data_IF_557348576056
#
_entry.id   IF_557348576056
#
_cell.length_a   1.000
_cell.length_b   1.000
_cell.length_c   1.000
_cell.angle_alpha   90.00
_cell.angle_beta   90.00
_cell.angle_gamma   90.00
#
_symmetry.space_group_name_H-M   'P 1'
#
loop_
_entity.id
_entity.type
_entity.pdbx_description
1 polymer ?
#
# COMPACT_ATOMS: atom_id res chain seq x y z
N UNK A 1 30.80 6.94 -50.72
CA UNK A 1 29.88 6.43 -51.21
C UNK A 1 29.01 4.90 -50.00
N UNK A 2 28.35 5.49 -49.13
CA UNK A 2 27.15 4.44 -48.15
C UNK A 2 26.11 4.12 -49.09
N UNK A 3 25.74 2.94 -48.97
CA UNK A 3 24.11 2.61 -49.68
C UNK A 3 23.66 2.53 -48.40
N UNK A 4 22.46 3.19 -48.01
CA UNK A 4 21.32 2.52 -46.66
C UNK A 4 20.94 1.38 -47.50
N UNK A 5 20.62 0.56 -46.74
CA UNK A 5 19.42 -0.28 -46.60
C UNK A 5 18.71 -0.51 -45.93
N UNK A 6 17.38 -0.41 -45.75
CA UNK A 6 15.85 -0.39 -44.49
C UNK A 6 15.73 -1.75 -44.91
N UNK A 7 15.52 -2.36 -43.75
CA UNK A 7 14.89 -3.95 -43.64
C UNK A 7 13.58 -3.54 -43.12
N UNK A 8 12.53 -3.81 -43.90
CA UNK A 8 11.43 -4.02 -43.68
C UNK A 8 11.14 -5.07 -43.05
N UNK A 9 10.46 -5.33 -41.82
CA UNK A 9 9.88 -6.39 -41.56
C UNK A 9 8.72 -6.91 -41.92
N UNK A 10 8.45 -7.68 -42.46
CA UNK A 10 6.82 -8.07 -42.87
C UNK A 10 6.57 -9.70 -41.95
N UNK A 11 5.61 -9.32 -41.22
CA UNK A 11 4.63 -10.56 -40.74
C UNK A 11 3.78 -11.12 -41.52
N UNK A 12 3.85 -12.77 -41.80
CA UNK A 12 3.00 -12.95 -42.13
C UNK A 12 2.38 -13.83 -41.57
N UNK A 13 0.54 -13.53 -41.27
CA UNK A 13 0.13 -14.80 -40.83
C UNK A 13 -0.42 -15.82 -41.27
N UNK A 14 0.49 -17.07 -40.03
CA UNK A 14 -0.25 -18.14 -40.53
C UNK A 14 -1.65 -18.53 -40.23
N UNK A 15 -2.42 -18.92 -40.70
CA UNK A 15 -3.92 -19.57 -40.20
C UNK A 15 -3.56 -20.60 -40.20
N UNK A 16 -3.90 -21.34 -39.52
CA UNK A 16 -4.16 -23.05 -38.86
C UNK A 16 -5.73 -23.24 -39.18
N UNK A 17 -5.81 -24.11 -40.37
CA UNK A 17 -6.88 -24.77 -40.26
C UNK A 17 -7.45 -25.82 -39.26
N UNK A 18 -9.08 -25.17 -38.74
CA UNK A 18 -9.40 -26.62 -37.55
C UNK A 18 -10.23 -27.60 -38.14
N UNK A 19 -9.68 -28.80 -38.11
CA UNK A 19 -9.74 -29.83 -38.37
C UNK A 19 -11.87 -30.36 -37.44
N UNK A 20 -12.78 -30.66 -38.24
CA UNK A 20 -14.06 -30.48 -38.10
C UNK A 20 -14.15 -31.49 -36.69
N UNK A 21 -15.21 -31.14 -36.14
CA UNK A 21 -15.72 -32.18 -35.09
C UNK A 21 -17.05 -32.61 -35.19
N UNK A 22 -17.77 -33.55 -34.77
CA UNK A 22 -18.61 -33.86 -35.45
C UNK A 22 -19.42 -34.64 -34.34
N UNK A 23 -20.51 -33.56 -33.81
CA UNK A 23 -21.27 -34.05 -32.87
C UNK A 23 -22.87 -35.79 -33.22
N UNK A 24 -23.49 -35.68 -32.22
CA UNK A 24 -23.95 -36.93 -31.79
C UNK A 24 -25.60 -36.58 -33.32
N UNK A 25 -25.67 -35.69 -33.96
CA UNK A 25 -26.90 -35.26 -34.63
C UNK A 25 -26.61 -35.19 -36.01
N UNK A 26 -25.02 -35.68 -36.30
CA UNK A 26 -25.12 -35.67 -37.79
C UNK A 26 -24.78 -34.13 -38.64
N UNK A 27 -25.06 -33.06 -38.18
CA UNK A 27 -24.83 -31.62 -38.91
C UNK A 27 -23.07 -31.07 -38.43
N UNK A 28 -22.81 -31.06 -39.93
CA UNK A 28 -21.61 -30.39 -39.91
C UNK A 28 -21.69 -28.60 -40.30
N UNK A 29 -21.15 -28.18 -39.22
CA UNK A 29 -21.65 -26.55 -39.14
C UNK A 29 -20.02 -26.20 -38.50
N UNK A 30 -19.80 -25.28 -38.46
CA UNK A 30 -18.71 -24.46 -38.19
C UNK A 30 -18.88 -24.13 -36.44
N UNK A 31 -18.38 -24.34 -35.60
CA UNK A 31 -18.51 -24.00 -34.14
C UNK A 31 -18.02 -22.52 -34.05
N UNK A 32 -19.11 -21.92 -32.56
CA UNK A 32 -19.31 -20.03 -32.66
C UNK A 32 -17.91 -19.73 -32.33
N UNK A 33 -17.49 -19.05 -33.76
CA UNK A 33 -16.55 -17.96 -33.34
C UNK A 33 -17.21 -16.85 -32.17
N UNK A 34 -16.16 -17.13 -31.17
CA UNK A 34 -16.25 -15.96 -30.09
C UNK A 34 -15.53 -15.37 -30.97
N UNK A 35 -16.16 -13.72 -31.05
CA UNK A 35 -15.26 -12.61 -31.37
C UNK A 35 -14.55 -12.07 -30.05
N UNK A 36 -13.34 -11.58 -29.78
CA UNK A 36 -13.41 -10.47 -28.45
C UNK A 36 -14.40 -9.52 -28.33
N UNK A 37 -15.97 -9.35 -27.99
CA UNK A 37 -16.24 -8.03 -27.78
C UNK A 37 -15.70 -6.78 -27.06
N UNK A 38 -14.96 -5.90 -28.67
CA UNK A 38 -14.66 -4.71 -27.65
C UNK A 38 -16.12 -4.14 -27.39
N UNK A 39 -15.85 -3.66 -25.74
CA UNK A 39 -16.59 -3.08 -25.44
C UNK A 39 -17.26 -1.85 -25.90
N UNK A 40 -18.52 -1.58 -26.11
CA UNK A 40 -19.14 -0.71 -26.52
C UNK A 40 -19.13 0.78 -26.05
N UNK A 41 -18.71 1.77 -26.84
CA UNK A 41 -18.35 3.03 -25.94
C UNK A 41 -19.26 3.58 -25.89
N UNK A 42 -19.85 4.11 -24.56
CA UNK A 42 -21.18 4.70 -23.91
C UNK A 42 -21.02 6.38 -24.81
N UNK A 43 -22.20 6.27 -25.22
CA UNK A 43 -22.42 7.77 -26.03
C UNK A 43 -22.88 8.91 -24.78
N UNK A 44 -21.69 9.86 -24.86
CA UNK A 44 -22.01 11.10 -24.12
C UNK A 44 -21.66 11.02 -22.67
N UNK A 45 -20.58 10.21 -22.09
CA UNK A 45 -20.30 10.66 -20.79
C UNK A 45 -18.64 10.29 -20.38
N UNK A 46 -18.12 11.50 -20.18
CA UNK A 46 -16.61 11.45 -19.93
C UNK A 46 -16.82 10.37 -18.44
N UNK A 47 -17.02 9.75 -19.00
CA UNK A 47 -16.50 8.39 -17.40
C UNK A 47 -15.20 8.17 -17.44
N UNK A 48 -14.33 9.01 -16.97
CA UNK A 48 -13.20 9.01 -16.09
C UNK A 48 -13.58 8.17 -15.23
N UNK A 49 -13.14 7.00 -14.40
CA UNK A 49 -12.95 6.39 -13.01
C UNK A 49 -12.60 7.50 -12.65
N UNK A 50 -13.10 7.75 -11.13
CA UNK A 50 -12.16 8.41 -9.91
C UNK A 50 -10.86 7.75 -9.44
N UNK A 51 -10.20 8.05 -10.13
CA UNK A 51 -8.49 8.01 -9.29
C UNK A 51 -8.52 7.89 -8.28
N UNK A 52 -8.00 6.51 -7.71
CA UNK A 52 -7.54 6.54 -6.27
C UNK A 52 -7.26 7.42 -6.10
N UNK A 53 -7.17 7.82 -4.80
CA UNK A 53 -7.23 9.29 -4.57
C UNK A 53 -5.54 9.21 -4.15
N UNK A 54 -4.43 9.74 -4.82
CA UNK A 54 -3.33 9.67 -4.65
C UNK A 54 -2.44 11.70 -4.25
N UNK A 55 -3.54 11.87 -3.65
CA UNK A 55 -2.97 13.25 -3.22
C UNK A 55 -2.76 13.15 -1.73
N UNK A 56 -1.34 13.49 -1.78
CA UNK A 56 -0.32 13.59 -0.03
C UNK A 56 -0.72 14.48 0.52
N UNK A 57 -1.14 15.54 -0.19
CA UNK A 57 -0.73 17.26 0.51
C UNK A 57 -1.89 17.37 1.38
N UNK A 58 -2.94 16.92 1.59
CA UNK A 58 -4.28 16.89 2.15
C UNK A 58 -4.71 16.07 3.21
N UNK A 59 -3.93 15.42 3.91
CA UNK A 59 -3.66 14.43 4.70
C UNK A 59 -4.52 14.09 6.28
N UNK A 60 -5.32 13.64 6.83
CA UNK A 60 -5.58 13.76 8.50
C UNK A 60 -5.01 12.27 9.17
N UNK A 61 -3.66 13.28 8.72
CA UNK A 61 -2.21 11.91 9.16
C UNK A 61 -1.36 12.15 10.23
N UNK A 62 -1.28 11.41 11.31
CA UNK A 62 -0.01 11.42 12.24
C UNK A 62 0.61 10.20 11.87
N UNK A 63 2.29 10.83 11.33
CA UNK A 63 2.99 9.39 10.83
C UNK A 63 4.05 9.55 12.43
N UNK A 64 4.64 8.41 12.60
CA UNK A 64 5.91 7.98 13.35
C UNK A 64 7.06 6.94 12.47
N UNK A 65 8.10 7.56 12.10
CA UNK A 65 9.24 6.61 11.30
C UNK A 65 10.22 6.22 12.15
N UNK A 66 10.33 4.82 12.22
CA UNK A 66 11.00 4.09 12.99
C UNK A 66 12.16 3.65 12.40
N UNK A 67 13.25 4.04 12.91
CA UNK A 67 14.52 3.59 11.98
C UNK A 67 15.55 2.82 12.27
N UNK A 68 16.01 1.94 12.47
CA UNK A 68 16.77 1.20 13.28
C UNK A 68 18.29 1.60 12.60
N UNK A 69 19.02 1.52 13.83
CA UNK A 69 20.17 2.53 13.88
C UNK A 69 21.28 1.53 13.63
N UNK A 70 21.30 0.87 14.04
CA UNK A 70 22.55 -0.39 14.33
C UNK A 70 23.19 -0.66 13.30
N UNK A 71 24.56 -1.04 13.37
CA UNK A 71 25.36 -1.66 12.48
C UNK A 71 25.28 -2.80 11.28
N UNK A 72 23.99 -3.28 11.80
CA UNK A 72 23.58 -4.14 10.83
C UNK A 72 22.70 -3.61 9.44
N UNK A 73 22.40 -2.18 9.89
CA UNK A 73 22.19 -1.17 8.56
C UNK A 73 23.08 -0.41 7.84
N UNK A 74 24.47 -0.75 8.06
CA UNK A 74 25.45 -0.19 7.31
C UNK A 74 25.15 1.42 7.21
N UNK A 75 26.48 1.88 6.74
CA UNK A 75 26.40 3.57 6.46
C UNK A 75 25.69 3.64 5.19
N UNK A 76 25.67 2.38 3.98
CA UNK A 76 24.99 2.47 2.74
C UNK A 76 23.31 2.65 3.01
N UNK A 77 22.98 1.87 3.92
CA UNK A 77 21.95 1.76 4.47
C UNK A 77 20.81 2.57 4.46
N UNK A 78 21.89 3.05 5.51
CA UNK A 78 21.12 4.32 6.76
C UNK A 78 20.91 5.26 5.78
N UNK A 79 21.23 5.51 4.49
CA UNK A 79 21.81 6.78 3.92
C UNK A 79 20.33 6.89 2.57
N UNK A 80 20.09 5.34 2.61
CA UNK A 80 19.06 5.05 1.21
C UNK A 80 17.80 5.11 2.23
N UNK A 81 17.37 4.70 3.37
CA UNK A 81 16.71 4.86 4.02
C UNK A 81 16.44 6.13 4.51
N UNK A 82 17.21 7.74 4.48
CA UNK A 82 17.10 8.66 4.85
C UNK A 82 16.17 9.00 3.20
N UNK A 83 17.06 9.05 1.94
CA UNK A 83 16.33 9.06 0.76
C UNK A 83 15.43 8.88 0.49
N UNK A 84 14.98 7.70 0.94
CA UNK A 84 13.31 6.83 0.49
C UNK A 84 11.99 7.71 1.74
N UNK A 85 13.13 8.21 2.74
CA UNK A 85 11.78 8.70 3.53
C UNK A 85 11.58 10.03 3.07
N UNK A 86 12.64 11.07 2.94
CA UNK A 86 12.74 11.86 1.68
C UNK A 86 11.73 12.13 0.26
N UNK A 87 11.97 10.86 -0.15
CA UNK A 87 10.97 10.73 -1.17
C UNK A 87 9.91 10.40 -1.40
N UNK A 88 9.30 9.49 0.03
CA UNK A 88 7.90 9.38 0.44
C UNK A 88 7.51 10.48 0.69
N UNK A 89 7.66 11.21 1.58
CA UNK A 89 7.45 12.47 2.15
C UNK A 89 7.67 13.68 1.05
N UNK A 90 8.71 13.78 0.47
CA UNK A 90 8.91 15.02 -0.36
C UNK A 90 7.78 14.79 -1.93
N UNK A 91 6.66 14.02 -1.74
CA UNK A 91 5.78 14.20 -3.28
C UNK A 91 4.66 15.09 -2.91
N UNK A 92 4.69 16.22 -2.25
CA UNK A 92 3.94 17.44 -2.29
C UNK A 92 3.43 16.81 -0.90
N UNK A 93 3.62 16.13 0.26
CA UNK A 93 2.82 16.58 1.35
C UNK A 93 3.00 17.47 1.94
N UNK A 94 1.92 17.73 2.58
CA UNK A 94 1.91 18.72 3.32
C UNK A 94 2.45 18.87 5.30
N UNK A 95 3.57 18.88 5.53
CA UNK A 95 4.27 18.38 7.05
C UNK A 95 3.78 19.84 7.84
N UNK A 96 3.37 19.39 8.86
CA UNK A 96 3.17 20.36 9.97
C UNK A 96 1.79 20.46 10.68
N UNK A 97 1.75 21.70 11.08
CA UNK A 97 0.21 21.81 11.59
C UNK A 97 0.07 23.35 11.86
N UNK A 98 0.69 24.14 11.25
CA UNK A 98 0.42 25.57 11.43
C UNK A 98 -0.35 26.29 9.89
N UNK A 99 -1.01 25.56 9.57
CA UNK A 99 -1.83 25.73 8.31
C UNK A 99 -3.39 25.76 8.48
N UNK A 100 -4.02 26.84 7.93
CA UNK A 100 -5.24 27.26 8.17
C UNK A 100 -6.30 26.13 7.97
N UNK A 101 -5.82 25.45 6.23
CA UNK A 101 -6.65 24.02 6.25
C UNK A 101 -5.94 22.44 7.52
N UNK A 102 -6.44 22.56 8.35
CA UNK A 102 -6.41 21.55 8.96
C UNK A 102 -5.87 20.05 8.40
N UNK A 103 -6.06 19.65 7.09
CA UNK A 103 -5.25 18.71 6.57
C UNK A 103 -4.17 19.15 6.10
N UNK A 104 -3.20 17.90 6.88
CA UNK A 104 -1.46 18.05 6.81
C UNK A 104 -0.88 17.01 7.64
N UNK A 105 -0.11 16.44 7.23
CA UNK A 105 1.05 15.35 7.63
C UNK A 105 2.16 15.49 9.06
N UNK A 106 2.20 15.07 10.31
CA UNK A 106 2.54 15.42 11.04
C UNK A 106 3.54 13.71 10.81
N UNK A 107 5.19 14.23 11.40
CA UNK A 107 5.79 13.18 10.74
C UNK A 107 6.47 13.34 12.19
N UNK A 108 6.98 12.29 13.14
CA UNK A 108 7.74 12.18 14.21
C UNK A 108 8.82 10.84 13.54
N UNK A 109 10.07 11.52 14.28
CA UNK A 109 11.06 10.07 14.04
C UNK A 109 11.74 9.82 15.27
N UNK A 110 11.79 8.68 15.26
CA UNK A 110 12.88 7.81 16.41
C UNK A 110 13.76 6.67 15.64
N UNK A 111 14.67 6.92 15.98
CA UNK A 111 15.64 5.83 15.89
C UNK A 111 16.34 4.80 17.04
N UNK A 112 16.33 3.81 16.77
CA UNK A 112 16.68 2.71 17.72
C UNK A 112 17.76 1.87 17.58
N UNK A 113 18.74 1.02 18.57
CA UNK A 113 19.52 -0.30 18.87
C UNK A 113 19.32 -1.13 19.97
N UNK A 114 19.86 -1.06 20.50
CA UNK A 114 19.67 -1.66 22.17
C UNK A 114 19.38 -0.50 23.40
N UNK A 115 18.85 0.76 22.40
CA UNK A 115 18.04 1.68 22.84
C UNK A 115 17.24 2.56 21.91
N UNK A 116 16.63 3.41 22.09
CA UNK A 116 15.54 4.18 21.23
C UNK A 116 15.92 6.23 21.65
N UNK A 117 15.81 6.62 20.84
CA UNK A 117 15.84 7.87 21.04
C UNK A 117 14.85 8.69 20.00
N UNK A 118 14.12 9.59 20.69
CA UNK A 118 12.92 10.53 19.69
C UNK A 118 13.82 11.75 19.53
N UNK A 119 14.11 11.80 18.07
CA UNK A 119 14.68 12.66 16.83
C UNK A 119 13.94 13.90 16.86
N UNK A 120 12.66 13.48 16.82
CA UNK A 120 11.60 14.58 16.79
C UNK A 120 9.99 14.32 16.83
N UNK A 121 9.44 14.47 17.73
CA UNK A 121 8.27 14.47 17.99
C UNK A 121 7.20 15.09 17.03
N UNK A 122 5.61 14.89 16.78
CA UNK A 122 4.86 15.57 16.02
C UNK A 122 4.70 16.84 15.69
N UNK A 123 4.99 17.23 17.11
CA UNK A 123 5.20 19.22 16.43
C UNK A 123 6.55 19.89 16.46
N UNK A 124 7.53 18.80 15.82
CA UNK A 124 8.89 19.83 15.74
C UNK A 124 9.06 19.98 14.34
N UNK A 125 8.76 19.45 13.15
CA UNK A 125 8.86 19.15 11.98
C UNK A 125 7.73 19.82 11.34
N UNK A 126 7.92 20.97 10.80
CA UNK A 126 6.73 21.96 10.35
C UNK A 126 6.63 21.73 8.44
N UNK A 127 8.10 21.56 8.29
CA UNK A 127 7.78 21.41 6.44
C UNK A 127 8.84 20.73 6.30
N UNK A 128 8.83 20.43 5.06
CA UNK A 128 9.42 19.34 3.92
C UNK A 128 10.65 19.72 4.47
N UNK A 129 11.10 21.03 4.30
CA UNK A 129 12.80 21.07 4.75
C UNK A 129 13.24 20.92 5.95
N UNK A 130 12.59 21.18 6.96
CA UNK A 130 12.88 20.42 8.27
C UNK A 130 12.79 19.08 8.31
N UNK A 131 11.92 18.36 7.58
CA UNK A 131 12.08 16.91 7.67
C UNK A 131 13.62 16.64 6.71
N UNK A 132 13.90 16.96 5.87
CA UNK A 132 14.98 16.72 5.15
C UNK A 132 16.29 17.00 5.70
N UNK A 133 16.15 17.99 6.28
CA UNK A 133 17.36 18.52 7.31
C UNK A 133 17.52 17.88 8.30
N UNK A 134 16.62 17.37 9.35
CA UNK A 134 16.47 16.30 10.40
C UNK A 134 16.54 14.58 9.65
N UNK A 135 16.71 14.51 8.80
CA UNK A 135 16.39 13.19 7.97
C UNK A 135 17.97 13.01 8.03
N UNK A 136 18.44 13.52 6.88
CA UNK A 136 19.88 14.03 6.58
C UNK A 136 20.68 14.00 7.65
N UNK A 137 20.71 14.31 8.44
CA UNK A 137 21.44 15.01 9.39
C UNK A 137 21.43 13.95 10.81
N UNK A 138 20.51 13.27 11.20
CA UNK A 138 20.06 12.22 11.65
C UNK A 138 20.89 11.07 11.35
N UNK A 139 20.39 10.53 10.52
CA UNK A 139 20.74 9.01 9.67
C UNK A 139 21.83 9.23 8.53
N UNK A 140 22.96 10.31 9.24
CA UNK A 140 23.84 9.71 8.11
C UNK A 140 25.35 8.85 8.18
N UNK A 141 24.95 8.48 8.97
CA UNK A 141 26.36 6.90 9.91
C UNK A 141 24.92 5.95 11.34
N UNK A 142 25.70 5.05 10.72
CA UNK A 142 24.93 3.86 11.92
C UNK A 142 25.79 3.73 13.13
N UNK A 143 25.16 4.07 14.72
CA UNK A 143 25.49 3.61 15.37
C UNK A 143 26.95 2.42 15.46
N UNK A 144 27.22 2.49 16.69
CA UNK A 144 28.72 1.40 17.02
C UNK A 144 28.01 0.18 17.90
N UNK A 145 26.27 -0.33 18.08
CA UNK A 145 25.95 -1.55 18.14
C UNK A 145 25.60 -2.34 17.49
N UNK A 146 25.67 -3.54 17.93
CA UNK A 146 25.10 -4.20 17.37
C UNK A 146 23.21 -5.25 17.06
N UNK A 147 22.85 -4.11 18.46
CA UNK A 147 21.72 -4.83 19.09
C UNK A 147 20.62 -4.00 18.30
N UNK A 148 19.77 -4.62 17.58
CA UNK A 148 18.21 -3.84 16.92
C UNK A 148 17.17 -4.69 17.69
N UNK A 149 16.88 -3.80 18.78
CA UNK A 149 15.83 -4.02 19.99
C UNK A 149 14.65 -3.48 19.51
N UNK A 150 13.60 -4.33 18.48
CA UNK A 150 12.56 -3.81 17.64
C UNK A 150 11.12 -2.84 18.51
N UNK A 151 11.40 -3.82 19.62
CA UNK A 151 10.06 -3.15 20.68
C UNK A 151 11.08 -1.89 21.26
N UNK A 152 11.92 -1.40 21.82
CA UNK A 152 12.54 0.00 22.01
C UNK A 152 12.08 0.78 20.57
N UNK A 153 12.13 0.72 19.52
CA UNK A 153 11.49 1.63 18.76
C UNK A 153 10.25 1.50 18.84
N UNK A 154 9.34 0.84 18.57
CA UNK A 154 8.01 0.80 18.32
C UNK A 154 7.58 1.59 19.53
N UNK A 155 8.24 0.91 20.46
CA UNK A 155 7.35 1.59 22.23
C UNK A 155 7.65 2.93 22.30
N UNK A 156 8.99 3.55 21.56
CA UNK A 156 9.04 5.29 21.47
C UNK A 156 8.21 5.79 20.86
N UNK A 157 8.20 4.88 19.29
CA UNK A 157 6.63 5.42 18.32
C UNK A 157 5.54 5.84 19.31
N UNK A 158 5.34 5.24 19.48
CA UNK A 158 3.68 4.73 20.93
C UNK A 158 3.69 6.20 21.99
N UNK A 159 5.13 6.10 22.47
CA UNK A 159 5.12 7.48 23.37
C UNK A 159 4.76 8.38 22.70
N UNK A 160 5.66 9.09 21.54
CA UNK A 160 5.51 10.13 20.57
C UNK A 160 3.65 9.72 20.01
N UNK A 161 3.17 9.05 19.74
CA UNK A 161 1.34 9.28 19.29
C UNK A 161 0.89 9.71 20.17
N UNK A 162 1.01 9.11 22.10
CA UNK A 162 0.30 9.26 22.79
C UNK A 162 0.55 10.97 23.61
N UNK A 163 1.64 11.20 23.26
CA UNK A 163 2.55 12.41 23.95
C UNK A 163 2.21 13.80 22.99
N UNK A 164 1.94 13.59 21.34
CA UNK A 164 1.50 13.94 19.95
C UNK A 164 -0.04 14.53 20.39
N UNK A 165 -0.95 13.89 21.11
CA UNK A 165 -2.42 13.96 21.01
C UNK A 165 -2.73 13.92 22.25
N UNK A 166 -2.43 14.00 23.37
CA UNK A 166 -2.82 14.80 24.38
C UNK A 166 -3.89 15.79 24.30
N UNK A 167 -4.68 15.70 25.37
CA UNK A 167 -5.64 16.62 25.19
C UNK A 167 -6.80 16.63 23.90
N UNK A 168 -6.89 15.45 23.26
CA UNK A 168 -7.56 14.51 21.82
C UNK A 168 -7.18 15.38 20.98
N UNK A 169 -5.66 16.33 20.88
CA UNK A 169 -5.35 17.17 19.29
C UNK A 169 -5.31 15.89 18.34
N UNK A 170 -6.09 16.49 17.16
CA UNK A 170 -6.32 15.57 16.41
C UNK A 170 -6.51 14.12 16.64
N UNK A 171 -7.18 13.95 17.36
CA UNK A 171 -8.03 12.36 18.16
C UNK A 171 -8.64 11.97 16.97
N UNK A 172 -9.01 12.30 15.88
CA UNK A 172 -9.71 11.96 14.56
C UNK A 172 -9.06 11.55 13.33
N UNK A 173 -7.12 11.87 13.78
CA UNK A 173 -6.77 11.69 12.41
C UNK A 173 -6.46 10.42 12.25
N UNK A 174 -5.78 9.97 11.37
CA UNK A 174 -5.20 8.66 11.45
C UNK A 174 -4.07 8.64 11.73
N UNK A 175 -3.45 7.28 12.23
CA UNK A 175 -2.07 7.04 12.61
C UNK A 175 -1.30 6.13 11.73
N UNK A 176 0.04 6.07 11.72
CA UNK A 176 0.75 5.51 11.21
C UNK A 176 2.15 5.39 11.44
N UNK A 177 2.63 3.89 11.52
CA UNK A 177 4.36 3.74 12.01
C UNK A 177 4.82 3.27 10.93
N UNK A 178 6.11 3.73 10.46
CA UNK A 178 6.61 3.20 9.74
C UNK A 178 7.86 2.74 9.66
N UNK A 179 8.06 1.72 10.14
CA UNK A 179 9.31 0.76 10.84
C UNK A 179 10.70 0.41 9.25
N UNK A 180 11.81 0.67 9.76
CA UNK A 180 13.18 0.71 9.16
C UNK A 180 13.81 -0.04 9.73
N UNK A 181 14.06 -1.92 9.63
CA UNK A 181 15.20 -2.60 10.43
C UNK A 181 15.66 -3.24 9.64
N UNK A 182 16.69 -3.79 10.28
CA UNK A 182 17.73 -4.39 9.38
C UNK A 182 18.17 -6.14 10.50
N UNK A 183 17.23 -6.25 11.45
CA UNK A 183 17.11 -7.46 11.83
C UNK A 183 15.57 -7.41 12.43
N UNK A 184 14.85 -8.86 13.00
CA UNK A 184 13.94 -8.99 14.17
C UNK A 184 14.40 -9.64 15.01
N UNK A 185 14.67 -8.80 15.97
CA UNK A 185 15.47 -9.50 17.15
C UNK A 185 14.62 -8.89 18.39
N UNK A 186 14.76 -9.61 19.06
CA UNK A 186 13.94 -9.42 20.98
C UNK A 186 12.90 -10.48 21.24
N UNK A 187 13.35 -10.98 22.81
CA UNK A 187 12.49 -12.05 23.29
C UNK A 187 12.32 -11.47 25.05
N UNK A 188 11.00 -12.24 24.97
CA UNK A 188 10.76 -11.78 26.82
C UNK A 188 9.80 -10.79 26.54
N UNK A 189 10.63 -9.55 27.82
CA UNK A 189 9.82 -8.37 27.64
C UNK A 189 10.72 -7.45 26.18
N UNK A 190 11.73 -7.32 25.37
CA UNK A 190 11.73 -7.19 24.30
C UNK A 190 11.24 -8.08 22.97
N UNK A 191 10.36 -8.60 22.96
CA UNK A 191 9.39 -9.33 22.00
C UNK A 191 8.63 -7.81 21.61
N UNK A 192 8.86 -7.93 20.31
CA UNK A 192 8.21 -6.53 19.86
C UNK A 192 6.41 -7.08 19.16
N UNK A 193 6.08 -8.22 19.21
CA UNK A 193 4.74 -8.47 18.93
C UNK A 193 4.03 -7.80 20.04
N UNK A 194 3.58 -8.08 21.47
CA UNK A 194 2.81 -7.50 22.49
C UNK A 194 2.85 -5.90 22.10
N UNK A 195 3.84 -5.10 21.95
CA UNK A 195 3.74 -3.59 21.81
C UNK A 195 3.51 -3.78 20.41
N UNK A 196 3.48 -4.21 19.57
CA UNK A 196 2.75 -4.20 18.17
C UNK A 196 0.94 -4.39 17.80
N UNK A 197 0.66 -5.56 18.57
CA UNK A 197 -0.61 -5.73 18.48
C UNK A 197 -1.32 -4.74 19.54
N UNK A 198 -0.70 -3.82 20.58
CA UNK A 198 -1.48 -3.15 21.21
C UNK A 198 -1.57 -2.04 20.68
N UNK A 199 -0.60 -1.46 19.40
CA UNK A 199 -0.17 -0.41 18.84
C UNK A 199 -1.89 -0.65 17.72
N UNK A 200 -1.73 -1.37 16.92
CA UNK A 200 -2.46 -2.14 16.08
C UNK A 200 -4.13 -2.39 16.74
N UNK A 201 -4.08 -3.00 17.51
CA UNK A 201 -5.12 -2.70 18.55
C UNK A 201 -5.97 -1.32 18.80
N UNK A 202 -5.01 -0.02 18.85
CA UNK A 202 -5.56 0.94 19.29
C UNK A 202 -5.94 2.30 17.78
N UNK A 203 -5.53 1.02 16.66
CA UNK A 203 -5.72 1.85 15.71
C UNK A 203 -5.37 2.65 14.43
N UNK A 204 -4.07 2.05 15.23
CA UNK A 204 -2.38 2.31 14.42
C UNK A 204 -2.04 1.38 13.63
N UNK A 205 -1.59 1.99 12.29
CA UNK A 205 -1.49 1.47 11.31
C UNK A 205 0.26 0.86 11.28
N UNK A 206 0.81 -0.22 11.27
CA UNK A 206 2.10 -0.64 11.18
C UNK A 206 2.81 -1.04 9.83
N UNK A 207 3.26 0.13 8.87
CA UNK A 207 4.08 -0.69 8.04
C UNK A 207 5.85 -0.87 8.17
N UNK A 208 6.54 -1.90 7.96
CA UNK A 208 7.60 -2.36 8.15
C UNK A 208 8.29 -2.52 6.78
N UNK A 209 9.57 -2.16 6.88
CA UNK A 209 10.45 -2.19 5.31
C UNK A 209 11.61 -3.20 6.01
N UNK A 210 11.80 -4.49 5.60
CA UNK A 210 12.97 -5.23 5.90
C UNK A 210 13.89 -4.40 5.09
N UNK A 211 15.17 -3.85 5.69
CA UNK A 211 16.30 -3.58 4.71
C UNK A 211 17.24 -4.62 4.91
N UNK A 212 17.24 -5.53 4.08
CA UNK A 212 17.58 -6.69 3.69
C UNK A 212 18.87 -6.58 2.96
N UNK A 213 20.29 -7.00 3.28
CA UNK A 213 21.12 -7.03 2.08
C UNK A 213 21.77 -8.43 1.96
N UNK A 214 21.06 -8.96 2.15
CA UNK A 214 22.02 -10.63 1.73
C UNK A 214 20.82 -11.72 1.51
N UNK A 215 19.34 -11.06 1.33
CA UNK A 215 18.31 -12.12 0.79
C UNK A 215 17.48 -12.31 1.96
N UNK A 216 17.67 -12.16 3.22
CA UNK A 216 17.09 -12.89 4.13
C UNK A 216 15.74 -12.77 4.37
N UNK A 217 15.03 -13.94 3.74
CA UNK A 217 13.50 -14.02 3.50
C UNK A 217 12.67 -14.24 5.60
N UNK A 218 14.08 -14.52 5.92
CA UNK A 218 13.55 -14.82 7.87
C UNK A 218 13.16 -13.16 8.57
N UNK A 219 13.46 -11.99 7.80
CA UNK A 219 13.47 -11.43 8.97
C UNK A 219 12.21 -9.90 7.94
N UNK A 220 12.12 -10.61 7.07
CA UNK A 220 10.76 -10.34 5.83
C UNK A 220 9.47 -10.78 7.17
N UNK A 221 9.69 -12.10 6.86
CA UNK A 221 8.96 -12.80 7.79
C UNK A 221 8.58 -12.52 8.96
N UNK A 222 9.14 -12.54 9.72
CA UNK A 222 9.26 -11.71 11.22
C UNK A 222 8.55 -10.48 11.49
N UNK A 223 9.04 -9.50 10.41
CA UNK A 223 8.51 -7.96 9.89
C UNK A 223 6.94 -7.95 9.82
N UNK A 224 6.57 -8.91 8.90
CA UNK A 224 5.26 -9.29 8.83
C UNK A 224 4.63 -9.93 10.15
N UNK A 225 4.77 -10.21 10.93
CA UNK A 225 4.19 -10.74 12.08
C UNK A 225 3.67 -9.50 13.16
N UNK A 226 4.53 -8.24 12.88
CA UNK A 226 4.25 -6.89 13.37
C UNK A 226 3.33 -6.03 12.43
N UNK A 227 3.65 -6.42 11.23
CA UNK A 227 3.19 -5.20 10.11
C UNK A 227 1.63 -5.18 10.13
N UNK A 228 0.54 -4.13 10.23
CA UNK A 228 -0.18 -4.37 9.84
C UNK A 228 -0.56 -5.16 8.35
N UNK A 229 -1.61 -6.17 8.18
CA UNK A 229 -1.86 -6.94 6.80
C UNK A 229 -1.52 -6.00 5.67
N UNK A 230 -0.59 -6.46 4.67
CA UNK A 230 -0.45 -6.24 3.50
C UNK A 230 0.89 -5.26 3.04
N UNK A 231 1.56 -4.82 4.75
CA UNK A 231 1.74 -3.62 4.84
C UNK A 231 3.49 -3.96 5.14
N UNK A 232 3.94 -5.14 4.85
CA UNK A 232 5.67 -5.51 4.75
C UNK A 232 6.21 -5.48 3.90
N UNK A 233 7.19 -4.65 3.50
CA UNK A 233 7.85 -4.41 2.24
C UNK A 233 9.74 -4.64 2.64
N UNK A 234 9.98 -4.76 1.57
CA UNK A 234 11.72 -4.99 1.69
C UNK A 234 12.12 -3.46 0.70
N UNK A 235 13.29 -3.68 1.41
CA UNK A 235 14.35 -2.51 0.70
C UNK A 235 14.31 -2.55 -0.92
N UNK A 236 14.39 -4.00 -1.44
CA UNK A 236 14.54 -4.03 -2.50
C UNK A 236 13.21 -4.55 -3.52
N UNK A 237 12.31 -3.86 -3.29
CA UNK A 237 10.95 -3.57 -3.67
C UNK A 237 11.01 -2.31 -5.39
N UNK A 238 10.76 -2.84 -6.11
CA UNK A 238 10.93 -2.14 -6.95
C UNK A 238 10.19 -0.56 -6.95
N UNK A 239 8.92 -0.71 -5.92
CA UNK A 239 8.05 0.78 -6.34
C UNK A 239 7.86 1.04 -4.54
N UNK A 240 8.82 0.39 -3.34
CA UNK A 240 8.71 0.88 -1.82
C UNK A 240 8.24 2.27 -1.57
N UNK A 241 8.42 3.65 -2.14
CA UNK A 241 8.15 4.76 -2.35
C UNK A 241 6.40 4.76 -2.48
N UNK A 242 6.34 4.28 -3.63
CA UNK A 242 4.63 4.08 -3.96
C UNK A 242 4.34 3.01 -2.81
N UNK A 243 4.46 2.04 -2.28
CA UNK A 243 3.90 1.17 -1.26
C UNK A 243 4.03 2.12 -0.21
N UNK A 244 4.95 2.72 0.15
CA UNK A 244 4.92 3.39 1.36
C UNK A 244 3.85 4.71 1.42
N UNK A 245 3.40 4.98 0.65
CA UNK A 245 2.63 6.74 0.05
C UNK A 245 1.11 5.75 0.38
N UNK A 246 0.97 4.30 -0.37
CA UNK A 246 0.13 3.99 -0.39
C UNK A 246 -0.63 3.45 0.80
N UNK A 247 0.30 3.37 1.76
CA UNK A 247 0.16 2.76 3.01
C UNK A 247 -0.37 4.06 4.32
N UNK A 248 0.06 5.65 3.82
CA UNK A 248 0.10 6.83 4.46
C UNK A 248 -2.09 7.03 3.46
N UNK A 249 -2.12 6.72 2.65
CA UNK A 249 -3.54 6.64 2.02
C UNK A 249 -4.54 6.25 2.41
N UNK A 250 -4.00 4.80 3.43
CA UNK A 250 -4.90 3.71 3.45
C UNK A 250 -6.37 3.53 3.13
N UNK A 251 -6.48 3.20 1.90
CA UNK A 251 -7.82 2.74 0.91
C UNK A 251 -7.25 2.12 0.24
N UNK A 252 -8.38 0.75 0.36
CA UNK A 252 -9.30 0.26 -0.50
C UNK A 252 -10.88 0.92 0.05
N UNK A 253 -11.67 1.21 -1.23
CA UNK A 253 -13.13 1.76 -1.01
C UNK A 253 -13.80 1.24 -2.37
N UNK A 254 -15.40 1.52 -2.09
CA UNK A 254 -16.22 0.83 -2.72
C UNK A 254 -16.13 2.14 -3.92
N UNK A 255 -16.37 2.17 -5.28
CA UNK A 255 -16.68 3.20 -6.29
C UNK A 255 -18.07 3.31 -5.60
N UNK A 256 -18.10 4.65 -6.30
CA UNK A 256 -19.56 5.23 -6.19
C UNK A 256 -19.99 6.50 -7.99
N UNK A 257 -20.87 6.16 -8.19
CA UNK A 257 -21.35 7.46 -9.76
C UNK A 257 -20.37 8.80 -9.41
N UNK A 258 -20.07 9.12 -10.83
CA UNK A 258 -19.53 10.08 -10.83
C UNK A 258 -19.79 11.39 -9.72
N UNK A 259 -18.93 12.26 -9.33
CA UNK A 259 -20.06 12.76 -8.11
C UNK A 259 -19.83 12.76 -6.96
N UNK A 260 -19.93 11.56 -6.24
CA UNK A 260 -20.29 11.25 -4.77
C UNK A 260 -19.11 11.02 -4.26
N UNK A 261 -18.77 10.87 -3.19
CA UNK A 261 -17.88 10.47 -2.63
C UNK A 261 -17.15 9.58 -2.13
N UNK A 262 -16.26 8.59 -2.39
CA UNK A 262 -15.76 6.73 -2.13
C UNK A 262 -16.13 6.27 -1.10
N UNK A 263 -17.02 5.66 -0.67
CA UNK A 263 -17.43 4.85 0.26
C UNK A 263 -15.81 3.99 1.05
N UNK A 264 -15.74 4.41 2.06
CA UNK A 264 -14.77 3.32 2.77
C UNK A 264 -15.19 2.32 3.03
N UNK A 265 -14.06 1.51 2.43
CA UNK A 265 -13.94 0.07 2.85
C UNK A 265 -14.03 -0.39 4.00
N UNK A 266 -14.92 -1.08 4.75
CA UNK A 266 -14.62 -1.45 6.45
C UNK A 266 -15.86 -2.70 6.99
N UNK A 267 -15.13 -3.68 7.42
CA UNK A 267 -15.98 -4.79 7.87
C UNK A 267 -15.61 -6.20 6.91
N UNK A 268 -14.85 -6.32 5.81
CA UNK A 268 -14.83 -7.11 5.04
C UNK A 268 -13.73 -8.58 5.73
N UNK A 269 -14.42 -9.52 5.77
CA UNK A 269 -13.79 -10.72 6.14
C UNK A 269 -14.90 -12.24 5.39
N UNK A 270 -14.06 -13.48 5.02
CA UNK A 270 -14.55 -14.15 4.46
C UNK A 270 -14.09 -14.20 2.72
N UNK A 271 -12.44 -13.82 3.19
CA UNK A 271 -11.36 -14.37 1.38
C UNK A 271 -11.83 -16.08 1.42
N UNK A 272 -11.92 -16.03 -0.04
CA UNK A 272 -11.12 -17.44 -0.51
C UNK A 272 -10.24 -17.79 -0.14
N UNK A 273 -9.90 -19.41 -0.05
CA UNK A 273 -8.43 -19.68 0.09
C UNK A 273 -7.61 -19.55 -0.63
N UNK A 274 -6.22 -19.14 -0.32
CA UNK A 274 -4.88 -18.01 -1.55
C UNK A 274 -5.29 -16.68 -2.07
N UNK A 275 -6.65 -15.95 -0.97
CA UNK A 275 -6.53 -14.75 -1.48
C UNK A 275 -6.71 -14.02 -0.71
N UNK A 276 -6.35 -12.73 -0.47
CA UNK A 276 -6.26 -11.98 -1.43
C UNK A 276 -4.30 -12.11 -2.50
N UNK A 277 -4.59 -12.25 -3.32
CA UNK A 277 -2.85 -11.96 -4.25
C UNK A 277 -2.70 -11.24 -3.43
N UNK A 278 -1.33 -11.17 -3.18
CA UNK A 278 -0.54 -10.60 -2.54
C UNK A 278 0.45 -9.47 -3.46
N UNK A 279 0.47 -10.36 -5.00
CA UNK A 279 1.46 -9.78 -5.92
C UNK A 279 0.35 -9.48 -7.44
N UNK A 280 -0.62 -8.90 -7.69
CA UNK A 280 -1.38 -8.34 -8.83
C UNK A 280 -1.64 -7.42 -9.03
N UNK A 281 -1.80 -6.50 -10.37
CA UNK A 281 -2.36 -5.39 -11.16
C UNK A 281 -4.04 -5.65 -10.85
N UNK A 282 -4.54 -6.61 -9.51
CA UNK A 282 -5.61 -6.26 -9.64
C UNK A 282 -5.87 -5.43 -8.50
N UNK A 283 -6.94 -4.83 -9.32
CA UNK A 283 -7.26 -3.32 -9.00
C UNK A 283 -9.07 -3.71 -7.99
N UNK A 284 -9.39 -4.67 -8.81
CA UNK A 284 -11.13 -5.16 -8.54
C UNK A 284 -10.99 -5.94 -7.94
N UNK A 285 -11.86 -6.27 -6.67
CA UNK A 285 -12.13 -7.21 -5.74
C UNK A 285 -13.88 -7.62 -6.16
N UNK A 286 -14.06 -9.00 -5.86
CA UNK A 286 -14.90 -10.15 -6.48
C UNK A 286 -15.59 -11.08 -5.69
N UNK A 287 -16.90 -11.10 -5.60
CA UNK A 287 -17.20 -12.02 -4.98
C UNK A 287 -17.51 -13.56 -6.07
N UNK A 288 -16.53 -14.52 -4.79
CA UNK A 288 -16.40 -15.41 -5.75
C UNK A 288 -16.62 -17.03 -5.15
N UNK A 289 -17.48 -18.03 -5.94
CA UNK A 289 -17.78 -18.91 -5.42
C UNK A 289 -16.49 -20.02 -5.71
N UNK A 290 -15.81 -20.99 -4.26
CA UNK A 290 -14.78 -21.86 -4.30
C UNK A 290 -14.74 -23.37 -4.84
N UNK A 291 -15.88 -23.37 -4.17
CA UNK A 291 -16.44 -24.94 -4.17
C UNK A 291 -17.78 -24.96 -4.14
N UNK A 292 -18.18 -26.08 -4.70
CA UNK A 292 -19.25 -26.66 -5.04
C UNK A 292 -20.66 -26.86 -4.03
N UNK A 293 -19.88 -26.68 -2.70
CA UNK A 293 -20.65 -26.48 -1.50
C UNK A 293 -21.71 -24.91 -1.32
N UNK A 294 -21.38 -24.05 -2.67
CA UNK A 294 -22.15 -22.80 -2.70
C UNK A 294 -21.52 -21.60 -1.65
N UNK A 295 -20.46 -22.00 -1.08
CA UNK A 295 -19.17 -20.86 -0.56
C UNK A 295 -18.59 -20.28 -1.03
N UNK A 296 -19.14 -19.00 -1.27
CA UNK A 296 -18.43 -17.13 -1.76
C UNK A 296 -17.57 -16.22 -0.66
N UNK A 297 -16.54 -16.06 -1.20
CA UNK A 297 -15.78 -15.58 -1.04
C UNK A 297 -14.96 -14.68 -1.69
N UNK A 298 -14.19 -13.21 -1.08
CA UNK A 298 -13.15 -12.74 -1.97
C UNK A 298 -11.78 -12.99 -2.80
N UNK A 299 -11.89 -12.53 -3.87
CA UNK A 299 -10.83 -12.93 -4.90
C UNK A 299 -10.90 -11.32 -5.62
N UNK A 300 -9.11 -10.88 -5.11
CA UNK A 300 -8.74 -9.79 -5.83
C UNK A 300 -8.39 -10.04 -7.34
N UNK A 301 -9.31 -9.52 -8.46
CA UNK A 301 -9.29 -9.72 -9.80
C UNK A 301 -8.74 -8.54 -11.02
N UNK A 302 -8.00 -8.60 -11.88
CA UNK A 302 -7.55 -7.86 -12.66
C UNK A 302 -9.01 -6.73 -12.88
N UNK A 303 -9.21 -5.99 -12.55
CA UNK A 303 -10.82 -4.98 -13.27
C UNK A 303 -10.35 -4.17 -15.02
N UNK A 304 -9.51 -4.67 -15.49
CA UNK A 304 -9.51 -4.48 -16.73
C UNK A 304 -9.34 -5.17 -17.89
N UNK A 305 -9.18 -6.49 -17.13
CA UNK A 305 -9.02 -7.65 -18.03
C UNK A 305 -10.30 -9.14 -18.20
N UNK A 306 -10.49 -9.28 -16.35
CA UNK A 306 -11.60 -9.68 -16.46
C UNK A 306 -12.79 -9.25 -16.38
N UNK A 307 -14.09 -9.31 -17.72
CA UNK A 307 -14.94 -9.05 -17.35
C UNK A 307 -16.67 -10.05 -16.87
N UNK A 308 -16.05 -9.26 -15.70
CA UNK A 308 -16.95 -10.04 -14.47
C UNK A 308 -18.17 -9.01 -14.39
N UNK A 309 -19.15 -9.60 -13.97
CA UNK A 309 -20.44 -8.54 -13.35
C UNK A 309 -20.26 -7.84 -12.33
N UNK A 310 -19.99 -6.31 -12.61
CA UNK A 310 -19.64 -5.41 -11.20
C UNK A 310 -21.26 -4.92 -11.08
N UNK A 311 -21.01 -5.11 -9.25
CA UNK A 311 -21.86 -4.97 -8.72
C UNK A 311 -21.96 -3.71 -8.41
N UNK A 312 -22.53 -3.00 -9.61
CA UNK A 312 -22.77 -1.33 -9.05
C UNK A 312 -24.48 -1.45 -7.74
N UNK A 313 -23.52 -0.80 -6.82
CA UNK A 313 -24.70 -0.62 -5.82
C UNK A 313 -24.92 0.73 -6.48
N UNK A 314 -26.34 0.56 -7.35
CA UNK A 314 -27.02 1.90 -7.40
C UNK A 314 -28.19 2.50 -6.45
N UNK A 315 -27.75 3.52 -6.01
CA UNK A 315 -28.49 4.03 -5.16
C UNK A 315 -30.28 3.84 -5.74
N UNK A 316 -30.57 2.74 -4.95
CA UNK A 316 -32.22 2.74 -5.47
C UNK A 316 -33.42 3.48 -4.98
N UNK A 317 -33.43 4.47 -5.83
CA UNK A 317 -34.84 5.32 -5.11
C UNK A 317 -35.85 4.97 -5.00
N UNK A 318 -36.45 5.04 -4.15
CA UNK A 318 -37.73 4.52 -3.58
C UNK A 318 -38.76 5.94 -4.38
N UNK A 319 -40.35 5.52 -4.96
CA UNK A 319 -40.77 6.49 -4.90
C UNK A 319 -41.63 7.91 -4.29
N UNK A 320 -40.70 7.91 -2.81
CA UNK A 320 -41.07 8.82 -2.26
C UNK A 320 -39.83 10.07 -2.43
N UNK A 321 -38.43 9.40 -2.91
CA UNK A 321 -37.73 10.49 -3.18
C UNK A 321 -36.52 10.09 -4.45
N UNK A 322 -37.15 11.84 -5.07
CA UNK A 322 -36.14 11.68 -6.51
C UNK A 322 -34.74 11.65 -6.32
N UNK A 323 -33.64 10.75 -6.67
CA UNK A 323 -32.68 11.28 -6.62
C UNK A 323 -32.19 11.83 -7.42
N UNK A 324 -31.68 13.11 -7.90
CA UNK A 324 -30.58 14.16 -8.79
C UNK A 324 -29.57 13.16 -8.92
#
# INVERSE_FOLDING_TARGET
MFKLVTLALTVAALASAQTGYTDSWGTTGAGPTFLPSTPRPTPGGTNVDRECGGDLANLWLDVVVVVDNSKGMTNEGITEVAANIATVFGNGTRIGNQYTDPRSTRVGLVTYNGVSNVVADLNLLQSTDDLFNTVFSTLSSVSNSDDSLLAKGIGAAEAVLQNGRQNNVRGNYKRLVIVYASAYKGEGENDPIPVSDRLKSSGVIISTVAFDQDGDEALLAGLAQIASPNYAFTSKDLNLVGEIQGTALQRWNWQQPAGYPLRPLSGYTAWNPSYPKSFSSNTGVVEQQFSSDLTVGWQNINGYSVAEYYMCEVASCDTEKYCP
#
